data_IF_082697546172
#
_entry.id   IF_082697546172
#
_cell.length_a   1.000
_cell.length_b   1.000
_cell.length_c   1.000
_cell.angle_alpha   90.00
_cell.angle_beta   90.00
_cell.angle_gamma   90.00
#
_symmetry.space_group_name_H-M   'P 1'
#
loop_
_entity.id
_entity.type
_entity.pdbx_description
1 polymer ?
#
# COMPACT_ATOMS: atom_id res chain seq x y z
N UNK A 1 -3.25 35.53 -11.85
CA UNK A 1 -3.26 36.60 -10.87
C UNK A 1 -4.00 36.16 -9.39
N UNK A 2 -3.81 35.37 -8.53
CA UNK A 2 -4.42 34.73 -7.50
C UNK A 2 -4.77 35.93 -6.95
N UNK A 3 -6.45 35.84 -6.44
CA UNK A 3 -6.91 36.88 -5.80
C UNK A 3 -6.96 36.60 -4.13
N UNK A 4 -6.93 37.42 -3.63
CA UNK A 4 -7.13 37.32 -2.27
C UNK A 4 -8.53 36.04 -2.01
N UNK A 5 -9.39 36.24 -2.80
CA UNK A 5 -10.87 35.59 -2.87
C UNK A 5 -10.40 34.03 -3.25
N UNK A 6 -9.34 33.91 -4.04
CA UNK A 6 -8.93 32.45 -4.68
C UNK A 6 -8.01 31.49 -3.37
N UNK A 7 -7.52 32.61 -2.51
CA UNK A 7 -6.94 32.22 -1.17
C UNK A 7 -7.86 31.71 0.04
N UNK A 8 -8.97 31.95 -0.30
CA UNK A 8 -9.91 31.68 0.77
C UNK A 8 -10.88 31.09 0.70
N UNK A 9 -11.97 31.71 -0.82
CA UNK A 9 -13.37 30.76 -1.14
C UNK A 9 -12.72 29.17 -2.20
N UNK A 10 -13.96 28.79 -2.17
CA UNK A 10 -14.25 27.65 -3.24
C UNK A 10 -13.40 26.60 -2.85
N UNK A 11 -13.16 26.91 -1.62
CA UNK A 11 -12.51 25.27 -0.76
C UNK A 11 -13.59 24.36 -0.43
N UNK A 12 -13.53 22.74 -1.14
CA UNK A 12 -14.04 21.89 -0.01
C UNK A 12 -13.48 21.00 0.71
N UNK A 13 -14.10 20.59 2.04
CA UNK A 13 -13.66 19.59 2.78
C UNK A 13 -14.18 18.20 3.08
N UNK A 14 -13.19 17.19 2.46
CA UNK A 14 -13.60 16.02 2.69
C UNK A 14 -14.28 15.64 3.40
N UNK A 15 -15.48 14.78 2.92
CA UNK A 15 -16.79 14.81 4.20
C UNK A 15 -16.45 12.97 4.24
N UNK A 16 -16.71 12.80 6.12
CA UNK A 16 -16.66 11.58 6.36
C UNK A 16 -18.16 11.20 5.99
N UNK A 17 -18.00 9.22 6.02
CA UNK A 17 -19.54 8.85 5.54
C UNK A 17 -20.79 9.38 6.87
N UNK A 18 -21.79 9.47 7.27
CA UNK A 18 -22.77 9.30 8.01
C UNK A 18 -22.87 8.66 9.02
N UNK A 19 -22.13 7.33 8.94
CA UNK A 19 -21.61 6.49 9.89
C UNK A 19 -20.72 6.59 10.61
N UNK A 20 -20.28 7.86 10.28
CA UNK A 20 -18.52 8.04 10.77
C UNK A 20 -18.75 8.25 12.55
N UNK A 21 -18.14 7.26 13.08
CA UNK A 21 -18.85 7.24 15.15
C UNK A 21 -17.63 8.04 15.52
N UNK A 22 -16.08 8.27 14.77
CA UNK A 22 -15.20 8.92 15.12
C UNK A 22 -14.44 9.50 14.19
N UNK A 23 -15.14 10.97 13.48
CA UNK A 23 -14.21 11.81 12.25
C UNK A 23 -12.28 11.86 12.73
N UNK A 24 -12.05 11.71 11.46
CA UNK A 24 -10.59 12.16 11.87
C UNK A 24 -10.15 11.63 10.50
N UNK A 25 -9.28 13.10 10.19
CA UNK A 25 -8.10 12.76 8.91
C UNK A 25 -6.60 12.46 9.32
N UNK A 26 -6.46 11.44 8.58
CA UNK A 26 -4.83 11.26 8.93
C UNK A 26 -4.41 11.24 7.18
N UNK A 27 -3.06 12.20 7.32
CA UNK A 27 -2.31 12.86 5.89
C UNK A 27 -1.00 12.10 5.70
N UNK A 28 -0.79 11.26 4.75
CA UNK A 28 0.55 10.93 4.99
C UNK A 28 0.77 11.57 3.38
N UNK A 29 1.99 11.91 3.06
CA UNK A 29 2.87 11.84 1.62
C UNK A 29 3.64 10.60 1.11
N UNK A 30 4.18 10.74 0.08
CA UNK A 30 5.40 9.59 -0.23
C UNK A 30 5.98 10.70 -1.87
N UNK A 31 7.14 10.23 -1.94
CA UNK A 31 7.40 10.95 -3.29
C UNK A 31 8.45 9.51 -3.85
N UNK A 32 7.77 9.23 -4.62
CA UNK A 32 8.73 8.11 -5.35
C UNK A 32 9.87 8.87 -6.75
N UNK A 33 10.58 8.19 -7.06
CA UNK A 33 11.53 8.65 -8.39
C UNK A 33 11.36 7.86 -9.44
N UNK A 34 11.43 8.05 -10.36
CA UNK A 34 11.99 7.07 -11.40
C UNK A 34 10.28 6.55 -11.96
N UNK A 35 9.38 7.45 -11.78
CA UNK A 35 7.93 7.15 -12.35
C UNK A 35 8.29 7.11 -14.04
N UNK A 36 7.31 6.34 -14.98
CA UNK A 36 7.34 6.33 -16.29
C UNK A 36 6.01 6.58 -16.75
N UNK A 37 6.18 7.97 -17.25
CA UNK A 37 4.67 8.34 -18.06
C UNK A 37 4.25 7.65 -19.55
N UNK A 38 2.88 6.47 -18.41
CA UNK A 38 2.52 6.24 -20.19
C UNK A 38 2.01 6.78 -21.19
N UNK A 39 2.94 5.90 -22.26
CA UNK A 39 2.47 6.66 -23.83
C UNK A 39 1.04 6.49 -24.42
N UNK A 40 0.15 6.78 -24.07
CA UNK A 40 -0.87 6.54 -25.10
C UNK A 40 -0.65 6.96 -26.68
N UNK A 41 -0.06 7.43 -27.12
CA UNK A 41 0.51 7.40 -28.73
C UNK A 41 1.72 8.95 -28.83
N UNK A 42 2.55 8.62 -29.35
CA UNK A 42 3.52 9.41 -29.61
C UNK A 42 4.84 9.23 -29.61
N UNK A 43 6.08 10.01 -30.35
CA UNK A 43 7.87 9.61 -30.23
C UNK A 43 8.31 9.92 -29.05
N UNK A 44 9.44 9.47 -28.73
CA UNK A 44 10.19 9.81 -27.46
C UNK A 44 10.38 11.09 -26.94
N UNK A 45 9.85 11.63 -26.14
CA UNK A 45 10.35 13.37 -25.94
C UNK A 45 11.46 13.63 -25.82
N UNK A 46 12.08 14.00 -27.07
CA UNK A 46 14.13 14.65 -26.94
C UNK A 46 13.72 15.92 -26.22
N UNK A 47 13.25 16.54 -25.26
CA UNK A 47 13.68 18.19 -25.04
C UNK A 47 15.13 18.41 -25.31
N UNK A 48 15.76 19.45 -25.51
CA UNK A 48 17.37 19.73 -25.77
C UNK A 48 17.48 20.48 -24.44
N UNK A 49 16.48 20.70 -23.70
CA UNK A 49 17.13 21.56 -22.39
C UNK A 49 16.94 20.46 -21.42
N UNK A 50 17.89 20.72 -21.20
CA UNK A 50 19.01 19.52 -19.67
C UNK A 50 17.74 19.98 -18.64
N UNK A 51 17.52 20.97 -18.31
CA UNK A 51 16.42 21.58 -17.38
C UNK A 51 15.24 21.46 -17.62
N UNK A 52 14.76 20.90 -18.71
CA UNK A 52 13.27 20.45 -18.92
C UNK A 52 12.51 19.26 -17.83
N UNK A 53 11.98 19.62 -17.02
CA UNK A 53 11.14 18.46 -16.66
C UNK A 53 10.36 17.72 -17.14
N UNK A 54 10.11 17.58 -18.42
CA UNK A 54 9.24 16.69 -19.50
C UNK A 54 10.09 15.49 -20.18
N UNK A 55 10.71 15.03 -19.46
CA UNK A 55 11.15 13.43 -19.81
C UNK A 55 10.36 12.77 -20.08
N UNK A 56 10.83 11.43 -20.06
CA UNK A 56 9.35 10.22 -19.79
C UNK A 56 9.55 9.74 -18.51
N UNK A 57 10.35 10.09 -17.88
CA UNK A 57 10.64 9.77 -15.94
C UNK A 57 10.75 10.96 -15.13
N UNK A 58 9.66 10.61 -14.46
CA UNK A 58 9.77 12.26 -13.01
C UNK A 58 9.30 11.54 -11.84
N UNK A 59 9.48 12.47 -10.84
CA UNK A 59 9.44 12.16 -9.49
C UNK A 59 7.74 12.68 -9.17
N UNK A 60 7.41 11.62 -8.55
CA UNK A 60 5.97 10.98 -8.43
C UNK A 60 5.50 11.68 -6.99
N UNK A 61 4.88 12.81 -6.67
CA UNK A 61 4.43 12.62 -5.32
C UNK A 61 2.68 12.23 -5.16
N UNK A 62 2.75 11.24 -3.76
CA UNK A 62 1.31 10.68 -3.59
C UNK A 62 0.87 11.16 -2.33
N UNK A 63 -0.10 12.15 -2.37
CA UNK A 63 -0.69 12.10 -0.89
C UNK A 63 -2.10 11.18 -0.45
N UNK A 64 -2.02 11.07 0.50
CA UNK A 64 -3.26 10.14 1.10
C UNK A 64 -4.03 11.39 2.36
N UNK A 65 -5.23 11.08 2.06
CA UNK A 65 -5.98 11.42 3.03
C UNK A 65 -7.26 10.45 3.46
N UNK A 66 -7.12 9.60 5.07
CA UNK A 66 -7.66 8.64 5.53
C UNK A 66 -8.66 8.68 6.65
N UNK A 67 -9.74 8.43 6.60
CA UNK A 67 -10.29 8.30 7.76
C UNK A 67 -10.29 7.27 8.36
N UNK A 68 -9.82 6.86 9.35
CA UNK A 68 -9.79 5.05 10.11
C UNK A 68 -11.04 4.98 10.26
N UNK A 69 -11.83 5.67 10.88
CA UNK A 69 -13.00 5.21 11.51
C UNK A 69 -13.98 4.66 10.57
N UNK A 70 -14.41 5.49 9.22
CA UNK A 70 -15.11 5.18 8.19
C UNK A 70 -14.93 4.90 6.92
N UNK A 71 -12.89 4.73 6.67
CA UNK A 71 -12.40 4.32 5.90
C UNK A 71 -12.52 5.17 4.58
N UNK A 72 -12.78 6.01 4.79
CA UNK A 72 -13.49 7.10 3.38
C UNK A 72 -11.30 7.50 3.18
N UNK A 73 -11.28 7.44 1.61
CA UNK A 73 -10.14 7.57 1.33
C UNK A 73 -9.85 8.26 -0.08
N UNK A 74 -8.95 9.75 0.27
CA UNK A 74 -8.61 10.54 -0.40
C UNK A 74 -7.13 9.70 -1.47
N UNK A 75 -7.15 9.57 -2.71
CA UNK A 75 -5.41 9.02 -3.28
C UNK A 75 -5.08 10.58 -4.00
N UNK A 76 -4.32 11.31 -4.15
CA UNK A 76 -3.84 12.21 -4.89
C UNK A 76 -2.19 12.17 -5.45
N UNK A 77 -2.56 11.65 -6.97
CA UNK A 77 -1.08 11.48 -7.27
C UNK A 77 -0.36 12.72 -8.42
N UNK A 78 0.33 13.67 -7.71
CA UNK A 78 1.22 14.62 -8.73
C UNK A 78 2.40 14.51 -9.39
N UNK A 79 2.38 14.93 -10.12
CA UNK A 79 3.43 15.53 -11.18
C UNK A 79 3.53 16.82 -11.22
N UNK A 80 4.57 17.61 -10.73
CA UNK A 80 4.47 18.91 -10.61
C UNK A 80 3.13 19.84 -10.67
N UNK A 81 2.59 20.17 -11.30
CA UNK A 81 1.18 20.98 -11.84
C UNK A 81 0.28 20.09 -11.98
N UNK A 82 0.14 18.44 -12.60
CA UNK A 82 -0.76 17.91 -12.79
C UNK A 82 -1.15 16.79 -11.53
N UNK A 83 -2.47 16.94 -11.27
CA UNK A 83 -2.76 15.96 -9.96
C UNK A 83 -4.03 15.55 -10.81
N UNK A 84 -3.86 13.80 -10.35
CA UNK A 84 -4.97 13.10 -10.45
C UNK A 84 -5.73 12.59 -8.99
N UNK A 85 -6.72 12.91 -8.65
CA UNK A 85 -7.36 12.29 -7.22
C UNK A 85 -8.41 11.28 -7.68
N UNK A 86 -7.97 10.04 -6.66
CA UNK A 86 -9.04 9.07 -7.01
C UNK A 86 -9.80 8.90 -5.25
N UNK A 87 -11.42 8.48 -5.35
CA UNK A 87 -11.77 7.85 -4.17
C UNK A 87 -11.04 6.70 -3.82
N UNK A 88 -10.44 6.31 -2.95
CA UNK A 88 -9.97 4.96 -2.66
C UNK A 88 -10.81 4.62 -1.59
N UNK A 89 -11.50 3.37 -2.24
CA UNK A 89 -12.48 2.34 -1.34
C UNK A 89 -11.58 1.66 -0.73
N UNK A 90 -12.50 0.71 0.64
CA UNK A 90 -11.94 -0.11 1.30
C UNK A 90 -11.14 -1.77 0.43
N UNK A 91 -11.14 -1.63 -0.80
CA UNK A 91 -10.60 -2.72 -1.39
C UNK A 91 -9.16 -2.51 -1.72
N UNK A 92 -8.90 -2.07 -1.95
CA UNK A 92 -7.78 -1.35 -2.39
C UNK A 92 -6.32 -1.17 -0.74
N UNK A 93 -7.58 -1.73 0.55
CA UNK A 93 -6.42 -1.90 1.97
C UNK A 93 -6.33 -0.34 2.69
N UNK A 94 -6.48 0.72 1.64
CA UNK A 94 -5.88 1.98 2.43
C UNK A 94 -7.33 2.27 3.50
N UNK A 95 -6.76 2.84 4.53
CA UNK A 95 -7.72 2.75 5.72
C UNK A 95 -8.48 1.61 6.64
N UNK A 96 -7.80 0.73 5.86
CA UNK A 96 -8.25 -0.77 6.78
C UNK A 96 -7.26 -0.71 8.10
N UNK A 97 -7.76 -1.43 9.16
CA UNK A 97 -6.89 -1.45 10.38
C UNK A 97 -6.20 -2.62 10.10
N UNK A 98 -4.85 -3.17 10.49
CA UNK A 98 -4.54 -4.29 10.76
C UNK A 98 -4.93 -5.58 11.41
N UNK A 99 -5.19 -6.75 10.82
CA UNK A 99 -5.52 -7.66 11.01
C UNK A 99 -4.76 -8.51 11.98
N UNK A 100 -5.12 -9.07 13.18
CA UNK A 100 -4.66 -9.96 14.17
C UNK A 100 -4.89 -11.06 13.57
N UNK A 101 -3.54 -11.76 13.46
CA UNK A 101 -3.72 -13.21 13.08
C UNK A 101 -2.56 -13.83 13.36
N UNK A 102 -2.77 -14.80 13.99
CA UNK A 102 -2.01 -15.92 13.94
C UNK A 102 -0.68 -15.54 15.32
N UNK A 103 -0.94 -14.70 15.95
CA UNK A 103 0.18 -13.71 16.52
C UNK A 103 0.93 -12.79 15.94
N UNK A 104 0.74 -12.10 14.66
CA UNK A 104 0.69 -11.18 13.63
C UNK A 104 -0.22 -10.08 13.40
N UNK A 105 0.47 -9.01 13.09
CA UNK A 105 -0.65 -7.80 12.42
C UNK A 105 -0.11 -8.17 10.89
N UNK A 106 -1.60 -8.08 10.23
CA UNK A 106 -1.26 -8.34 8.73
C UNK A 106 -2.25 -6.58 8.54
N UNK A 107 -1.44 -6.35 7.41
CA UNK A 107 -1.66 -4.62 6.91
C UNK A 107 -2.15 -4.73 5.63
N UNK A 108 -3.12 -4.77 5.45
CA UNK A 108 -4.23 -4.97 4.47
C UNK A 108 -3.17 -3.67 2.77
N UNK A 109 -2.77 -4.34 1.51
CA UNK A 109 -2.72 -3.58 0.49
C UNK A 109 -3.16 -3.26 -0.53
N UNK A 110 -3.38 -2.70 -1.48
CA UNK A 110 -3.18 -2.60 -3.24
C UNK A 110 -2.86 -3.64 -3.42
N UNK A 111 -3.68 -4.42 -4.04
CA UNK A 111 -2.65 -5.12 -5.33
C UNK A 111 -1.64 -4.81 -6.16
N UNK A 112 -0.48 -5.78 -6.77
CA UNK A 112 0.56 -4.95 -7.22
C UNK A 112 0.11 -4.41 -8.88
N UNK A 113 -1.00 -5.22 -8.97
CA UNK A 113 -1.79 -5.44 -10.47
C UNK A 113 -3.16 -5.32 -10.48
N UNK A 114 -3.87 -4.63 -11.69
CA UNK A 114 -4.94 -3.92 -11.44
C UNK A 114 -5.68 -5.34 -11.86
N UNK A 115 -5.33 -6.83 -11.17
CA UNK A 115 -6.30 -7.77 -11.74
C UNK A 115 -7.44 -8.10 -11.10
N UNK A 116 -8.44 -7.28 -11.24
CA UNK A 116 -10.17 -6.96 -10.75
C UNK A 116 -10.57 -8.01 -9.74
N UNK A 117 -11.67 -7.76 -8.96
CA UNK A 117 -12.08 -8.05 -8.03
C UNK A 117 -11.88 -10.21 -7.82
N UNK A 118 -11.07 -10.93 -7.39
CA UNK A 118 -11.34 -12.03 -7.33
C UNK A 118 -12.53 -12.63 -6.03
N UNK A 119 -13.51 -12.14 -6.41
CA UNK A 119 -14.92 -13.13 -5.78
C UNK A 119 -15.07 -12.88 -4.17
N UNK A 120 -14.38 -11.89 -3.77
CA UNK A 120 -14.02 -11.99 -2.38
C UNK A 120 -14.04 -9.88 -2.22
N UNK A 121 -14.80 -10.32 -0.34
CA UNK A 121 -14.10 -9.16 -0.17
C UNK A 121 -13.01 -8.64 0.97
N UNK A 122 -11.71 -9.75 0.73
CA UNK A 122 -10.72 -9.92 1.17
C UNK A 122 -9.86 -9.05 0.57
N UNK A 123 -8.99 -8.24 1.36
CA UNK A 123 -7.70 -7.70 0.48
C UNK A 123 -6.67 -8.28 -0.06
N UNK A 124 -6.14 -8.41 -1.48
CA UNK A 124 -5.41 -8.98 -2.11
C UNK A 124 -4.04 -9.47 -1.38
N UNK A 125 -3.47 -7.97 -0.99
CA UNK A 125 -2.17 -8.47 -0.16
C UNK A 125 -2.06 -8.04 1.10
N UNK A 126 -1.28 -8.64 1.84
CA UNK A 126 -0.70 -7.90 3.11
C UNK A 126 0.76 -8.27 3.57
N UNK A 127 1.14 -6.84 3.96
CA UNK A 127 2.28 -6.51 4.50
C UNK A 127 2.20 -7.27 6.32
N UNK A 128 3.29 -7.96 6.47
CA UNK A 128 3.21 -8.50 7.63
C UNK A 128 3.52 -7.97 8.76
N UNK A 129 3.80 -7.54 10.22
CA UNK A 129 4.53 -6.67 11.08
C UNK A 129 4.48 -8.22 12.48
N UNK A 130 5.60 -7.67 13.41
CA UNK A 130 4.95 -8.01 14.94
C UNK A 130 3.90 -7.47 15.07
N UNK A 131 3.29 -8.21 16.18
CA UNK A 131 2.22 -7.21 17.30
C UNK A 131 2.96 -5.57 17.69
N UNK A 132 2.29 -4.85 18.22
CA UNK A 132 2.78 -3.25 18.34
C UNK A 132 2.96 -2.04 17.99
N UNK A 133 3.36 -2.54 16.39
CA UNK A 133 3.48 -1.43 15.24
C UNK A 133 1.97 -1.07 15.42
N UNK A 134 2.02 0.51 15.30
CA UNK A 134 0.78 1.29 15.09
C UNK A 134 1.24 2.00 13.97
N UNK A 135 2.48 2.15 13.27
CA UNK A 135 2.75 2.82 11.72
C UNK A 135 3.68 2.25 10.98
N UNK A 136 3.34 1.24 9.99
CA UNK A 136 4.96 0.58 9.29
C UNK A 136 5.59 1.40 9.13
N UNK A 137 6.75 0.79 9.26
CA UNK A 137 7.98 1.14 8.90
C UNK A 137 8.62 0.09 7.59
N UNK A 138 9.62 0.10 7.02
CA UNK A 138 10.55 -0.76 6.69
C UNK A 138 10.80 -1.81 7.12
N UNK A 139 11.59 -1.89 8.67
CA UNK A 139 12.04 -2.39 9.57
C UNK A 139 10.77 -3.51 10.30
N UNK A 140 9.92 -2.64 10.41
CA UNK A 140 8.94 -3.91 11.34
C UNK A 140 8.10 -4.54 10.38
N UNK A 141 8.99 -4.69 9.03
CA UNK A 141 8.25 -5.81 8.40
C UNK A 141 8.63 -6.75 8.36
N UNK A 142 8.27 -8.31 7.88
CA UNK A 142 8.62 -9.50 8.63
C UNK A 142 7.94 -10.41 7.24
N UNK A 143 6.87 -10.15 6.89
CA UNK A 143 6.96 -11.12 5.91
C UNK A 143 5.37 -10.18 5.09
N UNK A 144 5.20 -11.22 3.94
CA UNK A 144 4.55 -10.27 3.19
C UNK A 144 3.34 -11.88 2.69
N UNK A 145 1.89 -11.53 2.34
CA UNK A 145 0.55 -12.54 2.30
C UNK A 145 0.35 -12.10 0.91
N UNK A 146 0.54 -12.90 -0.13
CA UNK A 146 -0.16 -12.43 -1.71
C UNK A 146 -1.09 -13.37 -2.45
N UNK A 147 -1.79 -13.14 -2.89
CA UNK A 147 -3.07 -13.86 -3.57
C UNK A 147 -2.65 -14.06 -4.22
N UNK A 148 -3.31 -15.46 -5.23
CA UNK A 148 -2.66 -16.41 -5.93
C UNK A 148 -3.70 -16.87 -6.63
N UNK A 149 -3.69 -17.61 -7.48
CA UNK A 149 -4.15 -18.49 -8.08
C UNK A 149 -3.96 -20.02 -8.60
N UNK A 150 -5.06 -20.64 -7.85
CA UNK A 150 -4.52 -22.26 -8.34
C UNK A 150 -5.09 -22.92 -9.48
N UNK A 151 -4.39 -24.10 -9.71
CA UNK A 151 -5.07 -24.60 -11.15
C UNK A 151 -6.17 -24.80 -11.75
N UNK A 152 -7.21 -24.52 -11.09
CA UNK A 152 -8.42 -24.07 -11.08
C UNK A 152 -9.21 -22.38 -11.58
N UNK A 153 -8.23 -21.87 -11.10
CA UNK A 153 -8.60 -20.46 -10.81
C UNK A 153 -9.02 -19.85 -9.59
N UNK A 154 -9.13 -21.17 -8.48
CA UNK A 154 -9.38 -21.27 -7.21
C UNK A 154 -8.55 -20.12 -6.49
N UNK A 155 -9.21 -19.18 -5.40
CA UNK A 155 -8.08 -18.46 -4.83
C UNK A 155 -6.97 -19.29 -3.83
N UNK A 156 -6.13 -18.66 -3.84
CA UNK A 156 -4.74 -19.25 -3.30
C UNK A 156 -4.09 -18.04 -3.06
N UNK A 157 -3.15 -18.51 -1.86
CA UNK A 157 -2.57 -17.98 -0.84
C UNK A 157 -0.54 -18.26 -1.08
N UNK A 158 -0.22 -17.29 -1.39
CA UNK A 158 1.34 -17.39 -1.17
C UNK A 158 1.91 -16.61 0.36
N UNK A 159 2.92 -17.07 0.91
CA UNK A 159 3.71 -16.32 2.15
C UNK A 159 5.25 -16.25 2.15
N UNK A 160 5.56 -15.10 2.14
CA UNK A 160 6.94 -14.61 1.88
C UNK A 160 7.60 -13.74 3.31
N UNK A 161 8.75 -14.32 3.57
CA UNK A 161 9.54 -13.67 5.08
C UNK A 161 10.63 -13.55 4.25
N UNK A 162 11.63 -12.92 4.96
CA UNK A 162 13.09 -12.38 5.34
C UNK A 162 13.38 -11.25 4.40
N UNK A 163 12.57 -10.05 4.78
CA UNK A 163 12.67 -8.88 3.74
C UNK A 163 14.23 -8.53 3.28
N UNK A 164 14.40 -8.24 2.23
CA UNK A 164 15.48 -7.65 1.68
C UNK A 164 15.54 -6.51 1.15
N UNK A 165 16.44 -5.69 0.45
CA UNK A 165 15.82 -4.66 -0.33
C UNK A 165 16.40 -5.47 -2.16
N UNK A 166 15.06 -4.66 -3.10
CA UNK A 166 15.36 -5.39 -3.69
C UNK A 166 16.36 -5.19 -5.00
N UNK A 167 16.68 -6.33 -5.55
CA UNK A 167 18.04 -5.74 -6.57
C UNK A 167 17.39 -5.06 -7.63
N UNK A 168 16.24 -4.86 -8.26
CA UNK A 168 15.71 -4.41 -9.40
C UNK A 168 14.97 -3.34 -8.92
N UNK A 169 14.35 -3.23 -8.06
CA UNK A 169 13.34 -2.30 -7.75
C UNK A 169 13.72 -1.05 -6.28
N UNK A 170 14.29 -0.45 -6.31
CA UNK A 170 15.04 0.62 -5.44
C UNK A 170 13.57 0.70 -4.67
N UNK A 171 13.80 1.11 -3.34
CA UNK A 171 12.93 1.52 -2.01
C UNK A 171 11.82 0.19 -1.84
N UNK A 172 11.90 -1.17 -2.86
CA UNK A 172 11.10 -1.98 -2.51
C UNK A 172 12.00 -3.41 -1.98
N UNK A 173 10.87 -3.96 -1.11
CA UNK A 173 11.27 -5.19 -0.43
C UNK A 173 10.98 -6.56 -1.71
N UNK A 174 12.21 -7.44 -1.49
CA UNK A 174 12.24 -8.42 -2.14
C UNK A 174 11.87 -9.59 -1.16
N UNK A 175 12.13 -10.77 -1.02
CA UNK A 175 11.67 -11.77 -0.33
C UNK A 175 12.91 -13.00 -0.18
N UNK A 176 13.62 -13.03 0.69
CA UNK A 176 14.69 -14.43 1.03
C UNK A 176 13.88 -15.42 0.72
N UNK A 177 12.88 -15.88 1.13
CA UNK A 177 12.32 -17.35 1.20
C UNK A 177 10.54 -17.11 1.04
N UNK A 178 9.90 -18.39 0.51
CA UNK A 178 8.47 -18.18 0.26
C UNK A 178 7.92 -19.36 -0.10
N UNK A 179 6.88 -19.46 0.26
CA UNK A 179 6.03 -20.83 0.10
C UNK A 179 6.17 -21.75 -0.51
N UNK A 180 7.01 -21.46 -1.31
CA UNK A 180 6.67 -22.27 -3.09
C UNK A 180 5.93 -22.41 -3.36
N UNK A 181 5.34 -24.01 -3.88
CA UNK A 181 4.39 -24.61 -4.53
C UNK A 181 3.57 -25.03 -3.35
N UNK A 182 3.48 -24.65 -1.89
CA UNK A 182 2.77 -24.68 -0.89
C UNK A 182 1.42 -24.24 -1.10
N UNK A 183 0.48 -24.79 -1.80
CA UNK A 183 -0.59 -23.22 -1.82
C UNK A 183 -1.19 -23.57 -1.00
N UNK A 184 -1.36 -22.24 0.17
CA UNK A 184 -2.12 -21.64 1.24
C UNK A 184 -3.36 -21.39 0.81
N UNK A 185 -4.33 -22.21 1.42
CA UNK A 185 -6.10 -22.53 0.81
C UNK A 185 -6.30 -20.58 2.03
N UNK A 186 -6.22 -20.43 2.81
CA UNK A 186 -6.67 -19.12 3.90
C UNK A 186 -5.49 -18.06 3.87
N UNK A 187 -5.62 -16.78 4.10
CA UNK A 187 -4.87 -16.03 4.72
C UNK A 187 -4.02 -16.64 6.50
N UNK A 188 -5.30 -17.10 6.95
CA UNK A 188 -4.78 -17.64 8.19
C UNK A 188 -3.68 -18.78 7.79
N UNK A 189 -3.37 -19.92 7.23
CA UNK A 189 -2.60 -20.81 6.83
C UNK A 189 -1.42 -20.07 6.20
N UNK A 190 -1.13 -18.64 5.22
CA UNK A 190 -0.30 -17.90 5.06
C UNK A 190 0.08 -17.55 6.61
N UNK A 191 -0.30 -16.42 7.24
CA UNK A 191 0.20 -16.29 7.86
C UNK A 191 0.54 -17.00 9.55
N UNK A 192 0.09 -18.38 9.55
CA UNK A 192 0.53 -19.77 10.25
C UNK A 192 1.94 -20.11 9.99
N UNK A 193 1.89 -19.85 8.53
CA UNK A 193 3.43 -19.93 8.05
C UNK A 193 4.39 -19.20 8.21
N UNK A 194 4.21 -17.96 7.99
CA UNK A 194 4.97 -16.91 8.66
C UNK A 194 5.49 -17.20 10.19
N UNK A 195 4.68 -17.20 11.09
CA UNK A 195 4.98 -17.34 11.83
C UNK A 195 5.70 -18.46 12.24
N UNK A 196 5.67 -19.47 12.19
CA UNK A 196 6.72 -20.61 11.86
C UNK A 196 7.89 -20.83 11.23
N UNK A 197 8.29 -19.39 10.60
CA UNK A 197 9.74 -18.93 10.36
C UNK A 197 10.29 -17.79 11.48
N UNK A 198 9.44 -17.30 12.18
CA UNK A 198 9.64 -16.41 12.71
C UNK A 198 10.82 -16.68 14.10
N UNK A 199 11.52 -16.38 14.65
CA UNK A 199 12.35 -16.72 15.70
C UNK A 199 11.19 -16.01 17.16
N UNK A 200 11.23 -17.44 17.85
CA UNK A 200 10.45 -17.07 19.20
C UNK A 200 10.74 -15.54 19.98
N UNK A 201 9.97 -14.57 19.77
CA UNK A 201 9.62 -12.93 19.96
C UNK A 201 9.73 -13.71 21.85
N UNK A 202 10.95 -13.14 21.92
CA UNK A 202 11.41 -12.91 23.79
C UNK A 202 10.18 -12.01 24.52
N UNK A 203 9.71 -12.98 24.97
CA UNK A 203 8.79 -12.58 25.97
C UNK A 203 9.03 -11.39 27.16
N UNK A 204 8.53 -10.14 26.95
CA UNK A 204 9.30 -9.00 27.01
C UNK A 204 9.36 -9.35 28.79
N UNK A 205 10.06 -9.40 29.18
CA UNK A 205 10.29 -9.23 30.90
C UNK A 205 9.72 -8.28 31.28
N UNK A 206 8.91 -8.34 32.35
CA UNK A 206 7.80 -7.62 33.27
C UNK A 206 9.25 -6.91 34.13
N UNK A 207 9.27 -5.09 33.64
CA UNK A 207 9.79 -4.29 34.73
C UNK A 207 9.28 -4.58 36.06
N UNK A 208 9.08 -5.13 37.27
CA UNK A 208 8.17 -4.54 38.17
C UNK A 208 8.84 -3.02 38.55
#
# INVERSE_FOLDING_TARGET
MTTVQDTYLGWEQPEHLPTCERAQWLVDFRTGEGEFRERFSGDAHKCPNDVCGHGDWYERTTVRIVCPSCQVAFVFRGEGDINSGTLANTTHGYGLPPRRVAGLLLWPGEPFLNFGRMSSDEPYDFLVTRPGVQRVTRADVVGAIMQTRGRRGGITWTAAVEPRDSKYSPGQIDWARDSGDTALRSVTAAAKWIGAQLPPTASGGECR
#
